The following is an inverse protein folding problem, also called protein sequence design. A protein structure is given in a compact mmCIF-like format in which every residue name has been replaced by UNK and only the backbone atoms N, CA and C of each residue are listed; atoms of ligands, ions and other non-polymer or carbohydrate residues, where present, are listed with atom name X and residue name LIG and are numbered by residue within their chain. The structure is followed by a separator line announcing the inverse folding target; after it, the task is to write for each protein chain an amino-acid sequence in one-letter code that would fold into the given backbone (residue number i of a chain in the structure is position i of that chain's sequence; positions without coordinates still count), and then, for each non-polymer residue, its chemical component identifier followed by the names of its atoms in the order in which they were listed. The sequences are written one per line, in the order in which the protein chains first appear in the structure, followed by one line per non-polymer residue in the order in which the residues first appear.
data_IF_165594576199
#
_entry.id   IF_165594576199
#
_cell.length_a   1.000
_cell.length_b   1.000
_cell.length_c   1.000
_cell.angle_alpha   90.00
_cell.angle_beta   90.00
_cell.angle_gamma   90.00
#
_symmetry.space_group_name_H-M   'P 1'
#
loop_
_entity.id
_entity.type
_entity.pdbx_description
1 polymer ?
#
# COMPACT_ATOMS: atom_id res chain seq x y z
N UNK A 1 -34.30 -26.90 8.53
CA UNK A 1 -34.40 -27.07 6.83
C UNK A 1 -35.76 -27.49 6.36
N UNK A 2 -36.91 -27.98 6.32
CA UNK A 2 -38.23 -27.81 6.17
C UNK A 2 -38.64 -26.28 5.83
N UNK A 3 -38.79 -25.60 6.87
CA UNK A 3 -39.12 -24.36 6.98
C UNK A 3 -38.38 -23.14 5.79
N UNK A 4 -37.18 -23.18 5.88
CA UNK A 4 -35.96 -22.68 5.14
C UNK A 4 -36.51 -22.84 3.63
N UNK A 5 -37.04 -23.99 3.19
CA UNK A 5 -37.48 -24.92 1.67
C UNK A 5 -38.40 -24.07 1.53
N UNK A 6 -39.75 -24.34 2.64
CA UNK A 6 -40.78 -23.69 2.19
C UNK A 6 -40.87 -22.31 2.17
N UNK A 7 -39.75 -21.42 2.65
CA UNK A 7 -40.10 -19.98 2.73
C UNK A 7 -39.17 -19.82 0.95
N UNK A 8 -38.29 -19.80 1.25
CA UNK A 8 -37.72 -20.22 -0.11
C UNK A 8 -38.78 -20.18 -1.65
N UNK A 9 -39.28 -21.50 -1.69
CA UNK A 9 -40.60 -21.76 -2.43
C UNK A 9 -41.61 -20.55 -2.40
N UNK A 10 -41.98 -20.12 -1.12
CA UNK A 10 -42.98 -19.39 -1.25
C UNK A 10 -43.02 -17.64 -1.75
N UNK A 11 -41.39 -17.18 -1.32
CA UNK A 11 -41.09 -15.97 -2.27
C UNK A 11 -40.68 -16.00 -3.83
N UNK A 12 -40.29 -16.88 -3.79
CA UNK A 12 -40.13 -17.67 -5.23
C UNK A 12 -41.39 -17.27 -6.20
N UNK A 13 -42.77 -18.26 -5.89
CA UNK A 13 -43.99 -17.98 -6.18
C UNK A 13 -44.03 -16.69 -6.13
N UNK A 14 -44.19 -15.81 -4.88
CA UNK A 14 -44.40 -14.38 -5.06
C UNK A 14 -43.69 -14.02 -5.98
N UNK A 15 -42.26 -13.62 -6.14
CA UNK A 15 -41.66 -12.83 -7.18
C UNK A 15 -42.01 -13.36 -8.63
N UNK A 16 -42.14 -14.41 -8.56
CA UNK A 16 -42.81 -15.17 -10.49
C UNK A 16 -43.94 -14.45 -10.61
N UNK A 17 -45.12 -14.35 -9.32
CA UNK A 17 -46.68 -13.50 -9.29
C UNK A 17 -45.88 -12.43 -9.87
N UNK A 18 -45.18 -11.73 -8.93
CA UNK A 18 -45.27 -10.14 -9.25
C UNK A 18 -44.78 -9.96 -11.05
N UNK A 19 -43.59 -10.87 -11.23
CA UNK A 19 -42.77 -10.88 -12.06
C UNK A 19 -43.66 -11.10 -13.85
N UNK A 20 -44.80 -11.98 -13.44
CA UNK A 20 -45.77 -12.26 -14.57
C UNK A 20 -46.81 -11.30 -14.68
N UNK A 21 -46.91 -10.26 -13.61
CA UNK A 21 -48.50 -9.31 -13.60
C UNK A 21 -47.98 -8.66 -14.63
N UNK A 22 -46.92 -7.54 -15.50
CA UNK A 22 -47.08 -6.74 -16.18
C UNK A 22 -47.10 -7.42 -17.54
N UNK A 23 -47.00 -8.53 -17.90
CA UNK A 23 -47.52 -9.61 -19.11
C UNK A 23 -48.54 -9.88 -19.17
N UNK A 24 -49.78 -10.41 -17.89
CA UNK A 24 -50.86 -10.45 -18.11
C UNK A 24 -51.93 -9.25 -18.55
N UNK A 25 -51.21 -8.18 -18.38
CA UNK A 25 -51.79 -6.86 -18.65
C UNK A 25 -52.08 -6.60 -20.16
N UNK A 26 -50.55 -6.99 -21.09
CA UNK A 26 -50.51 -6.39 -22.34
C UNK A 26 -50.98 -7.63 -23.39
N UNK A 27 -51.76 -7.09 -23.85
CA UNK A 27 -52.57 -8.53 -24.99
C UNK A 27 -51.84 -8.96 -26.28
N UNK A 28 -50.90 -9.01 -26.07
CA UNK A 28 -49.92 -9.79 -26.89
C UNK A 28 -49.79 -11.19 -27.17
N UNK A 29 -50.59 -12.10 -27.89
CA UNK A 29 -50.24 -13.41 -28.62
C UNK A 29 -49.90 -14.61 -27.88
N UNK A 30 -50.74 -15.04 -27.30
CA UNK A 30 -51.08 -16.66 -26.36
C UNK A 30 -49.47 -17.60 -26.48
N UNK A 31 -48.21 -17.10 -27.89
CA UNK A 31 -47.33 -17.98 -27.63
C UNK A 31 -46.06 -17.49 -26.50
N UNK A 32 -45.94 -16.42 -26.24
CA UNK A 32 -44.84 -15.92 -25.07
C UNK A 32 -45.43 -15.65 -23.87
N UNK A 33 -46.45 -15.40 -23.79
CA UNK A 33 -47.42 -15.82 -22.30
C UNK A 33 -46.82 -17.18 -21.67
N UNK A 34 -47.42 -18.47 -22.62
CA UNK A 34 -47.17 -19.77 -22.11
C UNK A 34 -45.43 -20.39 -21.66
N UNK A 35 -44.43 -19.25 -23.16
CA UNK A 35 -43.23 -19.80 -23.06
C UNK A 35 -42.44 -19.09 -21.76
N UNK A 36 -42.88 -18.20 -21.02
CA UNK A 36 -42.30 -17.56 -20.03
C UNK A 36 -42.98 -17.95 -18.98
N UNK A 37 -43.83 -18.64 -18.72
CA UNK A 37 -44.41 -19.61 -17.39
C UNK A 37 -43.93 -20.98 -17.33
N UNK A 38 -43.29 -21.43 -18.46
CA UNK A 38 -43.04 -22.53 -18.29
C UNK A 38 -41.80 -22.85 -18.29
N UNK A 39 -40.47 -21.50 -18.39
CA UNK A 39 -39.41 -21.22 -18.30
C UNK A 39 -38.86 -21.14 -17.25
N UNK A 40 -39.74 -20.56 -16.40
CA UNK A 40 -39.53 -20.30 -14.57
C UNK A 40 -39.48 -21.81 -14.10
N UNK A 41 -40.05 -22.88 -14.35
CA UNK A 41 -40.09 -24.02 -13.19
C UNK A 41 -39.35 -24.96 -14.35
N UNK A 42 -38.93 -24.85 -15.71
CA UNK A 42 -38.02 -25.34 -16.11
C UNK A 42 -36.64 -24.93 -15.82
N UNK A 43 -35.89 -23.91 -15.12
CA UNK A 43 -34.92 -23.43 -15.19
C UNK A 43 -35.02 -23.80 -13.15
N UNK A 44 -36.10 -23.99 -12.67
CA UNK A 44 -35.89 -24.08 -10.96
C UNK A 44 -35.78 -25.69 -11.28
N UNK A 45 -36.55 -26.64 -11.70
CA UNK A 45 -36.00 -27.84 -11.66
C UNK A 45 -34.91 -28.51 -12.38
N UNK A 46 -34.38 -27.69 -13.50
CA UNK A 46 -33.09 -27.97 -13.82
C UNK A 46 -31.79 -27.81 -12.86
N UNK A 47 -32.27 -26.26 -12.34
CA UNK A 47 -31.11 -26.19 -11.13
C UNK A 47 -31.12 -26.65 -9.87
N UNK A 48 -32.77 -27.26 -9.44
CA UNK A 48 -32.72 -28.46 -8.48
C UNK A 48 -32.32 -30.01 -9.34
N UNK A 49 -32.42 -30.29 -10.09
CA UNK A 49 -31.90 -31.71 -10.64
C UNK A 49 -30.40 -31.72 -10.91
N UNK A 50 -29.49 -30.57 -11.48
CA UNK A 50 -28.36 -30.36 -11.27
C UNK A 50 -27.97 -30.15 -10.07
N UNK A 51 -28.08 -29.74 -8.97
CA UNK A 51 -27.94 -29.41 -7.21
C UNK A 51 -28.52 -31.42 -7.33
N UNK A 52 -28.98 -31.94 -7.36
CA UNK A 52 -29.09 -33.38 -6.88
C UNK A 52 -28.16 -34.20 -7.79
N UNK A 53 -27.30 -33.82 -9.07
CA UNK A 53 -26.82 -34.75 -10.05
C UNK A 53 -25.23 -34.35 -9.33
N UNK A 54 -24.61 -32.91 -9.15
CA UNK A 54 -23.63 -32.32 -8.97
C UNK A 54 -23.27 -31.68 -7.39
N UNK A 55 -24.59 -31.68 -6.98
CA UNK A 55 -24.20 -31.34 -5.39
C UNK A 55 -24.18 -32.98 -4.20
N UNK A 56 -24.30 -31.95 -2.99
CA UNK A 56 -24.01 -33.34 -2.25
C UNK A 56 -24.94 -32.98 -0.97
N UNK A 57 -25.98 -33.00 -1.70
CA UNK A 57 -27.63 -32.72 -0.56
C UNK A 57 -27.02 -33.79 0.68
N UNK A 58 -26.22 -35.17 0.83
CA UNK A 58 -26.05 -35.77 2.32
C UNK A 58 -25.04 -35.30 2.87
N UNK A 59 -24.58 -34.33 2.40
CA UNK A 59 -22.85 -33.73 3.73
C UNK A 59 -23.75 -33.62 4.95
N UNK A 60 -23.40 -34.01 5.97
CA UNK A 60 -24.24 -33.47 7.38
C UNK A 60 -23.14 -31.88 7.21
N UNK A 61 -23.87 -31.17 7.16
CA UNK A 61 -23.32 -29.49 7.35
C UNK A 61 -22.64 -29.70 8.95
N UNK A 62 -21.37 -29.26 8.98
CA UNK A 62 -21.17 -29.53 10.45
C UNK A 62 -21.86 -27.81 10.85
N UNK A 63 -22.17 -28.69 12.15
CA UNK A 63 -22.82 -27.02 12.80
C UNK A 63 -21.58 -25.86 12.56
N UNK A 64 -21.95 -25.11 13.02
CA UNK A 64 -21.07 -23.87 12.92
C UNK A 64 -20.03 -24.00 14.11
N UNK A 65 -20.80 -24.12 14.97
CA UNK A 65 -19.92 -24.45 16.53
C UNK A 65 -18.79 -25.20 16.28
N UNK A 66 -19.16 -26.45 16.02
CA UNK A 66 -17.90 -27.21 15.58
C UNK A 66 -16.83 -27.07 14.66
N UNK A 67 -17.24 -26.22 13.61
CA UNK A 67 -16.04 -25.75 12.91
C UNK A 67 -15.28 -24.96 13.70
N UNK A 68 -16.33 -23.97 14.48
CA UNK A 68 -15.26 -23.12 15.19
C UNK A 68 -14.48 -23.49 16.08
N UNK A 69 -15.08 -24.27 17.00
CA UNK A 69 -14.31 -25.39 17.63
C UNK A 69 -13.14 -25.64 17.39
N UNK A 70 -13.42 -26.97 16.52
CA UNK A 70 -11.90 -27.54 15.80
C UNK A 70 -10.87 -25.93 15.30
N UNK A 71 -11.31 -25.08 14.90
CA UNK A 71 -10.44 -23.81 14.02
C UNK A 71 -9.62 -23.33 15.64
N UNK A 72 -10.30 -23.06 16.98
CA UNK A 72 -9.80 -22.89 17.90
C UNK A 72 -8.80 -23.49 18.52
N UNK A 73 -9.05 -25.14 18.06
CA UNK A 73 -8.24 -25.76 18.47
C UNK A 73 -7.18 -26.10 18.10
N UNK A 74 -7.12 -26.11 16.63
CA UNK A 74 -6.05 -26.43 15.87
C UNK A 74 -4.84 -25.30 16.00
N UNK A 75 -3.58 -25.94 15.67
CA UNK A 75 -2.23 -24.95 15.66
C UNK A 75 -2.47 -23.97 14.62
N UNK A 76 -2.36 -22.38 14.91
CA UNK A 76 -2.56 -21.37 13.93
C UNK A 76 -1.85 -21.45 12.80
N UNK A 77 -0.08 -22.18 12.84
CA UNK A 77 0.31 -22.65 11.76
C UNK A 77 0.00 -23.70 10.93
N UNK A 78 -0.67 -24.56 11.06
CA UNK A 78 -1.50 -25.94 10.68
C UNK A 78 -2.94 -25.66 9.76
N UNK A 79 -3.34 -24.30 10.29
CA UNK A 79 -4.66 -23.51 9.46
C UNK A 79 -4.43 -23.09 8.03
N UNK A 80 -5.06 -22.88 7.07
CA UNK A 80 -5.10 -22.40 5.92
C UNK A 80 -5.26 -20.93 6.03
N UNK A 81 -4.80 -20.38 4.68
CA UNK A 81 -5.36 -18.89 5.18
C UNK A 81 -6.84 -18.56 5.31
N UNK A 82 -8.01 -19.38 4.69
CA UNK A 82 -9.39 -18.93 4.97
C UNK A 82 -9.61 -19.50 6.33
N UNK A 83 -8.99 -20.71 6.48
CA UNK A 83 -9.37 -20.93 8.33
C UNK A 83 -8.90 -20.07 9.20
N UNK A 84 -7.55 -19.58 8.81
CA UNK A 84 -6.99 -18.39 10.01
C UNK A 84 -8.11 -17.17 10.08
N UNK A 85 -8.80 -16.82 8.69
CA UNK A 85 -9.89 -16.04 8.42
C UNK A 85 -10.97 -16.41 9.37
N UNK A 86 -11.64 -17.74 8.98
CA UNK A 86 -12.82 -18.16 9.64
C UNK A 86 -12.82 -18.12 10.95
N UNK A 87 -11.75 -18.60 11.55
CA UNK A 87 -11.04 -18.56 13.14
C UNK A 87 -11.68 -17.04 13.86
N UNK A 88 -10.39 -16.09 13.16
CA UNK A 88 -10.47 -14.88 13.53
C UNK A 88 -11.71 -14.21 13.64
N UNK A 89 -12.72 -14.63 12.15
CA UNK A 89 -14.43 -13.98 12.43
C UNK A 89 -15.16 -14.54 13.51
N UNK A 90 -14.51 -16.11 14.06
CA UNK A 90 -15.31 -16.68 15.22
C UNK A 90 -15.16 -16.04 16.19
N UNK A 91 -13.53 -15.59 16.49
CA UNK A 91 -13.66 -15.14 17.81
C UNK A 91 -14.42 -13.56 17.67
N UNK A 92 -14.61 -12.75 16.56
CA UNK A 92 -15.23 -11.59 16.38
C UNK A 92 -16.59 -12.05 16.85
N UNK A 93 -17.12 -12.87 16.75
CA UNK A 93 -18.72 -13.54 16.75
C UNK A 93 -19.15 -13.27 18.35
N UNK A 94 -18.23 -14.11 18.93
CA UNK A 94 -18.48 -14.08 20.62
C UNK A 94 -18.01 -12.93 21.29
N UNK A 95 -16.75 -12.29 20.70
CA UNK A 95 -16.46 -10.87 21.44
C UNK A 95 -15.65 -9.61 20.41
N UNK A 96 -17.17 -9.39 19.95
CA UNK A 96 -16.78 -7.95 18.83
C UNK A 96 -15.94 -6.94 18.98
N UNK A 97 -15.29 -6.75 20.23
CA UNK A 97 -14.68 -5.54 20.56
C UNK A 97 -13.48 -6.21 21.10
N UNK A 98 -12.64 -7.23 20.46
CA UNK A 98 -11.25 -8.37 20.64
C UNK A 98 -10.72 -7.50 19.75
N UNK A 99 -10.01 -6.15 20.74
CA UNK A 99 -8.93 -5.83 19.33
C UNK A 99 -7.91 -6.19 19.07
N UNK A 100 -6.98 -7.20 19.77
CA UNK A 100 -6.54 -8.09 18.94
C UNK A 100 -6.54 -8.86 17.96
N UNK A 101 -8.11 -9.88 17.90
CA UNK A 101 -8.63 -10.43 16.91
C UNK A 101 -8.98 -9.68 16.06
N UNK A 102 -9.56 -8.22 15.77
CA UNK A 102 -9.82 -6.97 15.53
C UNK A 102 -8.33 -6.49 14.07
N UNK A 103 -7.07 -6.41 14.80
CA UNK A 103 -6.06 -6.36 14.68
C UNK A 103 -5.61 -7.42 13.40
N UNK A 104 -5.60 -8.40 14.16
CA UNK A 104 -4.98 -9.72 13.64
C UNK A 104 -5.96 -9.86 12.08
N UNK A 105 -7.03 -9.74 12.06
CA UNK A 105 -8.20 -9.71 11.07
C UNK A 105 -7.61 -8.60 9.78
N UNK A 106 -7.70 -7.56 10.43
CA UNK A 106 -6.99 -6.27 9.88
C UNK A 106 -5.92 -6.65 9.04
N UNK A 107 -4.62 -7.19 9.61
CA UNK A 107 -3.70 -7.48 8.56
C UNK A 107 -3.59 -8.54 7.68
N UNK A 108 -4.16 -9.40 8.30
CA UNK A 108 -4.59 -10.47 7.28
C UNK A 108 -5.38 -10.18 5.88
N UNK A 109 -6.54 -9.09 5.96
CA UNK A 109 -6.94 -9.05 5.46
C UNK A 109 -6.20 -7.84 4.15
N UNK A 110 -5.34 -7.02 4.98
CA UNK A 110 -4.32 -6.40 4.04
C UNK A 110 -3.20 -7.54 3.26
N UNK A 111 -2.85 -8.25 3.81
CA UNK A 111 -2.28 -9.45 3.27
C UNK A 111 -2.91 -10.14 1.51
N UNK A 112 -4.20 -10.19 1.93
CA UNK A 112 -4.88 -10.69 0.61
C UNK A 112 -6.03 -9.81 0.51
N UNK A 113 -5.15 -8.50 -0.09
CA UNK A 113 -5.79 -7.27 -1.16
C UNK A 113 -7.10 -6.94 -0.48
N UNK A 114 -7.18 -6.65 0.50
CA UNK A 114 -8.47 -6.34 0.85
C UNK A 114 -8.81 -5.21 1.75
N UNK A 115 -7.99 -4.06 1.93
CA UNK A 115 -7.77 -3.30 2.39
C UNK A 115 -9.17 -2.32 2.69
N UNK A 116 -10.03 -2.16 2.21
CA UNK A 116 -11.27 -1.64 2.42
C UNK A 116 -11.33 -2.03 4.21
N UNK A 117 -11.72 -3.58 4.11
CA UNK A 117 -12.20 -4.76 5.08
C UNK A 117 -11.21 -4.12 6.04
N UNK A 118 -9.69 -4.10 5.60
CA UNK A 118 -8.88 -4.36 6.76
C UNK A 118 -9.01 -2.63 7.84
N UNK A 119 -8.97 -1.63 6.82
CA UNK A 119 -9.24 -0.24 7.12
C UNK A 119 -10.02 -0.02 8.43
N UNK A 120 -11.60 -0.72 7.78
CA UNK A 120 -12.58 -0.80 8.72
C UNK A 120 -12.15 -1.33 10.33
N UNK A 121 -11.91 -2.70 10.06
CA UNK A 121 -11.10 -3.28 11.07
C UNK A 121 -10.22 -2.34 12.47
N UNK A 122 -9.27 -2.15 11.49
CA UNK A 122 -8.34 -0.92 12.83
C UNK A 122 -8.99 0.37 13.04
N UNK A 123 -9.96 0.74 12.06
CA UNK A 123 -10.87 1.77 12.74
C UNK A 123 -11.76 1.24 13.99
N UNK A 124 -12.06 0.08 13.98
CA UNK A 124 -12.83 -0.40 15.28
C UNK A 124 -11.79 -0.61 16.53
N UNK A 125 -11.16 -1.03 15.93
CA UNK A 125 -9.91 -1.31 17.00
C UNK A 125 -9.16 -0.27 17.81
N UNK A 126 -9.27 0.81 16.54
CA UNK A 126 -8.79 2.51 17.76
C UNK A 126 -10.05 3.05 18.14
N UNK A 127 -11.06 3.13 17.75
CA UNK A 127 -12.17 3.61 18.72
C UNK A 127 -12.03 2.50 19.64
N UNK A 128 -11.47 1.66 20.44
CA UNK A 128 -11.48 0.75 21.99
C UNK A 128 -10.24 0.92 22.58
N UNK A 129 -9.00 0.86 21.62
CA UNK A 129 -7.63 0.96 22.16
C UNK A 129 -6.92 1.59 21.32
N UNK A 130 -6.16 3.42 21.83
CA UNK A 130 -5.72 3.85 20.48
C UNK A 130 -4.13 2.87 21.11
N UNK A 131 -3.29 2.48 19.88
CA UNK A 131 -2.23 1.50 19.63
C UNK A 131 -1.43 2.37 18.67
N UNK A 132 0.25 2.66 18.49
CA UNK A 132 0.75 2.93 17.58
C UNK A 132 0.95 2.36 16.14
N UNK A 133 1.22 0.90 16.66
CA UNK A 133 1.05 0.23 15.70
C UNK A 133 -0.14 0.08 14.67
N UNK A 134 -1.45 -0.04 15.36
CA UNK A 134 -2.33 -0.22 14.67
C UNK A 134 -2.84 1.00 13.46
N UNK A 135 -2.39 2.11 14.50
CA UNK A 135 -2.43 3.90 13.15
C UNK A 135 -1.70 3.23 11.93
N UNK A 136 -0.13 2.63 12.09
CA UNK A 136 0.85 2.52 11.55
C UNK A 136 0.04 1.57 9.89
N UNK A 137 -0.53 0.39 10.59
CA UNK A 137 -1.13 -0.53 9.61
C UNK A 137 -2.53 -0.40 8.97
N UNK A 138 -3.06 0.75 9.75
CA UNK A 138 -4.01 1.12 9.23
C UNK A 138 -3.63 2.52 7.93
N UNK A 139 -2.81 3.21 8.07
CA UNK A 139 -1.77 4.20 7.60
C UNK A 139 -1.49 3.20 5.86
N UNK A 140 -0.63 2.37 6.61
CA UNK A 140 -0.35 1.62 5.27
C UNK A 140 -1.44 1.07 4.50
N UNK A 141 -2.32 0.08 5.14
CA UNK A 141 -3.62 0.19 4.17
C UNK A 141 -4.38 1.00 3.31
N UNK A 142 -4.53 2.14 4.25
CA UNK A 142 -5.02 3.28 2.97
C UNK A 142 -3.82 3.71 2.02
N UNK A 143 -2.72 3.57 2.09
CA UNK A 143 -1.61 3.54 1.08
C UNK A 143 -1.64 3.00 -0.08
N UNK A 144 -2.32 1.54 0.29
CA UNK A 144 -2.54 0.49 -0.77
C UNK A 144 -3.19 0.71 -1.73
N UNK A 145 -4.09 1.04 -0.32
CA UNK A 145 -5.88 1.25 -1.32
C UNK A 145 -5.43 2.57 -2.62
N UNK A 146 -4.64 3.53 -2.20
CA UNK A 146 -4.42 4.64 -2.97
C UNK A 146 -3.21 4.55 -4.09
N UNK A 147 -3.26 3.30 -4.20
CA UNK A 147 -1.91 2.50 -4.88
C UNK A 147 -0.65 3.54 -4.92
N UNK A 148 -0.36 3.28 -3.92
CA UNK A 148 0.75 4.14 -3.19
C UNK A 148 1.12 5.49 -3.03
N UNK A 149 0.03 5.96 -2.52
CA UNK A 149 -0.12 7.82 -2.86
C UNK A 149 -0.29 7.29 -0.71
N UNK A 150 0.52 8.60 -0.11
CA UNK A 150 -0.14 8.70 1.19
C UNK A 150 -1.32 10.26 0.88
N UNK A 151 -1.97 9.94 1.14
CA UNK A 151 -3.11 10.53 1.15
C UNK A 151 -3.10 11.42 2.63
N UNK A 152 -3.54 12.90 2.73
CA UNK A 152 -3.94 12.93 3.92
C UNK A 152 -4.56 12.22 5.05
N UNK A 153 -5.39 11.45 4.94
CA UNK A 153 -6.11 10.53 5.89
C UNK A 153 -4.34 9.36 6.30
N UNK A 154 -3.89 9.05 5.27
CA UNK A 154 -2.75 8.10 5.67
C UNK A 154 -1.92 9.00 6.28
N UNK A 155 -1.38 10.33 5.83
CA UNK A 155 -0.92 11.35 7.16
C UNK A 155 -1.00 11.39 8.04
N UNK A 156 -1.79 11.28 8.34
CA UNK A 156 -2.69 11.86 9.80
C UNK A 156 -2.30 10.46 10.91
N UNK A 157 -2.52 9.51 10.06
CA UNK A 157 -2.81 7.98 10.80
C UNK A 157 -1.06 7.93 10.97
N UNK A 158 -0.56 8.07 10.02
CA UNK A 158 1.01 8.24 10.20
C UNK A 158 1.75 9.09 11.10
N UNK A 159 1.68 10.42 11.18
CA UNK A 159 1.20 11.70 11.96
C UNK A 159 0.88 11.50 14.02
N UNK A 160 -0.31 10.44 13.72
CA UNK A 160 -0.70 9.91 14.94
C UNK A 160 0.30 8.74 15.86
N UNK A 161 0.74 8.32 14.76
CA UNK A 161 1.69 6.64 14.89
C UNK A 161 2.69 6.75 15.81
N UNK A 162 3.35 8.12 14.68
CA UNK A 162 5.09 8.71 14.90
C UNK A 162 4.55 9.11 15.96
N UNK A 163 3.82 10.70 16.66
CA UNK A 163 3.43 10.85 17.78
C UNK A 163 3.45 10.25 18.89
N UNK A 164 2.93 8.70 19.07
CA UNK A 164 2.91 8.26 19.88
C UNK A 164 4.01 7.65 19.89
N UNK A 165 4.56 6.86 19.00
CA UNK A 165 5.92 6.04 19.42
C UNK A 165 7.04 6.32 17.82
N UNK A 166 7.85 7.00 18.16
CA UNK A 166 8.36 7.63 17.07
C UNK A 166 9.61 6.39 16.95
N UNK A 167 9.75 5.02 17.61
CA UNK A 167 10.68 4.51 17.06
C UNK A 167 9.83 4.09 15.91
N UNK A 168 9.18 3.56 15.57
CA UNK A 168 7.97 2.63 14.88
C UNK A 168 8.81 3.34 13.45
N UNK A 169 9.72 2.29 12.32
CA UNK A 169 10.19 2.69 11.26
C UNK A 169 9.08 2.98 9.89
N UNK A 170 8.17 2.11 9.92
CA UNK A 170 6.70 2.53 9.28
C UNK A 170 6.36 4.01 8.81
N UNK A 171 5.95 4.66 10.19
CA UNK A 171 5.13 5.90 9.95
C UNK A 171 6.43 6.74 9.45
N UNK A 172 7.60 6.80 10.11
CA UNK A 172 8.70 7.93 9.84
C UNK A 172 8.91 7.76 8.37
N UNK A 173 9.02 6.52 7.47
CA UNK A 173 9.52 6.37 6.30
C UNK A 173 8.21 6.71 5.39
N UNK A 174 6.90 5.95 5.51
CA UNK A 174 5.80 6.93 4.58
C UNK A 174 5.53 8.33 4.92
N UNK A 175 5.32 9.06 6.15
CA UNK A 175 5.74 10.77 6.28
C UNK A 175 6.70 10.81 5.18
N UNK A 176 8.38 10.50 5.45
CA UNK A 176 9.67 11.45 4.35
C UNK A 176 8.74 11.05 2.74
N UNK A 177 7.71 10.02 2.55
CA UNK A 177 7.72 10.01 1.34
C UNK A 177 6.75 10.70 1.61
N UNK A 178 5.67 11.43 2.03
CA UNK A 178 4.98 12.34 1.58
C UNK A 178 5.55 14.09 1.69
N UNK A 179 6.51 14.14 2.34
CA UNK A 179 7.13 15.68 2.36
C UNK A 179 8.35 15.15 0.99
N UNK A 180 8.57 14.12 0.07
CA UNK A 180 8.96 14.09 -0.97
C UNK A 180 7.78 14.23 -2.04
N UNK A 181 6.89 13.65 -2.01
CA UNK A 181 5.99 13.99 -2.97
C UNK A 181 5.36 15.02 -3.34
N UNK A 182 5.77 15.98 -2.24
CA UNK A 182 5.15 16.97 -2.14
C UNK A 182 6.45 18.64 -2.76
N UNK A 183 7.45 17.87 -2.79
CA UNK A 183 8.89 18.84 -3.19
C UNK A 183 9.41 18.98 -2.21
N UNK A 184 9.27 18.54 -0.97
CA UNK A 184 9.98 19.07 0.28
C UNK A 184 10.76 18.22 1.02
N UNK A 185 12.17 18.32 0.41
CA UNK A 185 13.42 16.70 -0.10
C UNK A 185 13.91 17.38 1.51
N UNK A 186 13.98 18.38 1.62
CA UNK A 186 15.17 18.37 2.87
C UNK A 186 14.44 18.13 4.40
N UNK A 187 12.86 18.49 4.57
CA UNK A 187 12.00 17.80 5.47
C UNK A 187 11.94 16.03 5.39
N UNK A 188 12.02 15.41 3.70
CA UNK A 188 11.95 14.33 3.51
C UNK A 188 12.96 13.33 4.61
N UNK A 189 14.11 14.28 3.88
CA UNK A 189 15.47 13.99 4.41
C UNK A 189 15.71 13.95 5.49
N UNK A 190 15.25 14.98 6.19
CA UNK A 190 15.41 14.78 7.67
C UNK A 190 14.48 14.27 8.75
N UNK A 191 13.38 13.59 8.13
CA UNK A 191 12.49 12.88 8.64
C UNK A 191 13.08 11.15 8.61
N UNK A 192 13.79 10.63 7.69
CA UNK A 192 14.45 9.52 6.96
C UNK A 192 16.13 9.40 7.80
N UNK A 193 16.89 10.70 7.88
CA UNK A 193 17.61 10.47 8.67
C UNK A 193 17.40 10.23 9.98
N UNK A 194 16.68 10.93 10.47
CA UNK A 194 16.37 11.13 12.07
C UNK A 194 15.88 9.61 12.33
N UNK A 195 14.89 8.90 11.56
CA UNK A 195 14.46 7.08 12.11
C UNK A 195 15.93 6.60 11.68
N UNK A 196 16.44 6.50 11.03
CA UNK A 196 17.99 5.53 10.78
C UNK A 196 18.53 5.65 12.04
N UNK A 197 18.92 6.74 12.66
CA UNK A 197 19.76 7.17 13.80
C UNK A 197 19.04 6.41 15.11
N UNK A 198 17.69 6.14 14.94
CA UNK A 198 17.28 5.51 16.28
C UNK A 198 16.74 3.91 16.12
N UNK A 199 17.36 3.27 15.12
CA UNK A 199 17.66 1.76 14.42
C UNK A 199 19.08 1.62 14.66
N UNK A 200 18.96 0.11 14.91
CA UNK A 200 20.29 -0.26 15.56
C UNK A 200 20.61 -0.83 13.76
N UNK A 201 22.00 -0.99 14.13
CA UNK A 201 22.99 -0.44 12.95
C UNK A 201 22.24 -2.06 12.01
N UNK A 202 21.99 -3.48 12.76
CA UNK A 202 21.59 -4.53 11.67
C UNK A 202 20.40 -4.93 12.34
N UNK A 203 19.44 -3.90 12.10
CA UNK A 203 17.89 -3.56 11.34
C UNK A 203 17.98 -3.14 10.16
N UNK A 204 17.12 -4.70 9.31
CA UNK A 204 16.46 -4.40 8.07
C UNK A 204 16.10 -3.41 7.45
N UNK A 205 15.34 -3.10 8.37
CA UNK A 205 14.81 -1.70 8.00
C UNK A 205 15.57 -0.37 7.78
N UNK A 206 16.50 -0.13 9.08
CA UNK A 206 17.28 0.57 8.91
C UNK A 206 18.04 0.63 7.65
N UNK A 207 18.98 -0.48 6.51
CA UNK A 207 19.03 -0.44 5.43
C UNK A 207 18.31 -0.27 4.32
N UNK A 208 16.80 -0.86 4.50
CA UNK A 208 16.11 -0.84 3.48
C UNK A 208 15.49 0.79 3.28
N UNK A 209 15.04 1.32 4.42
CA UNK A 209 15.01 2.97 4.37
C UNK A 209 16.05 3.83 3.82
N UNK A 210 17.58 3.69 4.21
CA UNK A 210 18.62 4.04 3.42
C UNK A 210 18.41 4.25 2.45
N UNK A 211 18.31 2.81 1.76
CA UNK A 211 18.46 2.58 0.36
C UNK A 211 17.64 3.29 -0.25
N UNK A 212 16.06 3.50 -0.19
CA UNK A 212 15.20 3.49 -0.54
C UNK A 212 15.32 5.49 -0.50
N UNK A 213 15.77 5.99 0.69
CA UNK A 213 15.52 7.25 0.69
C UNK A 213 16.37 7.95 -0.18
N UNK A 214 17.84 7.38 -0.61
CA UNK A 214 18.78 7.56 -1.05
C UNK A 214 18.54 7.59 -2.65
N UNK A 215 17.80 7.04 -3.37
CA UNK A 215 17.49 6.53 -4.27
C UNK A 215 16.57 7.66 -4.88
N UNK A 216 15.44 7.99 -3.76
CA UNK A 216 14.66 9.37 -3.82
C UNK A 216 15.17 10.44 -3.83
N UNK A 217 15.67 10.71 -3.36
CA UNK A 217 16.51 11.91 -2.66
C UNK A 217 17.67 12.01 -4.48
N UNK A 218 18.52 11.13 -4.61
CA UNK A 218 19.51 11.62 -5.72
C UNK A 218 18.66 11.89 -7.09
N UNK A 219 17.16 11.87 -7.26
CA UNK A 219 16.70 11.72 -8.40
C UNK A 219 16.76 12.97 -8.88
N UNK A 220 16.89 13.54 -9.78
CA UNK A 220 16.81 14.90 -10.31
C UNK A 220 15.86 15.96 -10.01
N UNK A 221 16.12 17.34 -9.23
CA UNK A 221 14.87 18.09 -9.34
C UNK A 221 14.92 18.82 -10.41
N UNK A 222 13.17 19.47 -10.54
CA UNK A 222 13.15 20.46 -11.75
C UNK A 222 12.57 19.48 -13.47
N UNK A 223 11.79 19.07 -13.69
CA UNK A 223 11.26 18.89 -14.97
C UNK A 223 11.08 20.07 -15.56
N UNK A 224 10.77 20.07 -17.02
CA UNK A 224 10.68 21.29 -17.36
C UNK A 224 9.00 22.84 -17.12
N UNK A 225 9.48 23.54 -15.91
CA UNK A 225 8.58 23.50 -15.28
C UNK A 225 8.91 24.32 -13.91
N UNK A 226 10.17 23.96 -13.51
CA UNK A 226 10.75 24.08 -11.85
C UNK A 226 11.21 25.95 -12.03
N UNK A 227 11.24 26.77 -11.07
CA UNK A 227 11.74 28.01 -10.72
C UNK A 227 12.62 28.49 -11.72
N UNK A 228 13.77 27.26 -11.68
CA UNK A 228 15.11 27.36 -12.30
C UNK A 228 14.94 26.76 -13.94
N UNK A 229 14.00 26.49 -14.26
CA UNK A 229 13.94 25.82 -15.77
C UNK A 229 14.02 26.92 -17.33
N UNK A 230 13.86 28.60 -16.79
CA UNK A 230 13.60 29.23 -18.18
C UNK A 230 14.81 29.23 -18.37
N UNK A 231 16.38 29.59 -17.77
CA UNK A 231 17.11 29.68 -18.81
C UNK A 231 17.90 28.42 -19.27
N UNK A 232 16.90 27.03 -19.06
CA UNK A 232 17.17 25.68 -19.29
C UNK A 232 15.85 25.64 -20.85
N UNK A 233 14.76 26.02 -20.51
CA UNK A 233 13.90 26.72 -21.86
C UNK A 233 14.72 27.25 -22.97
N UNK A 234 15.29 28.60 -22.75
CA UNK A 234 15.82 29.34 -23.59
C UNK A 234 17.33 28.24 -24.13
N UNK A 235 17.87 27.45 -23.43
CA UNK A 235 19.03 26.58 -24.43
C UNK A 235 18.45 25.38 -24.77
N UNK A 236 17.38 25.11 -24.82
CA UNK A 236 16.70 23.88 -25.80
C UNK A 236 16.24 24.84 -26.89
N UNK A 237 15.53 25.76 -26.33
CA UNK A 237 14.88 26.73 -27.87
C UNK A 237 16.33 27.07 -28.72
N UNK A 238 17.47 27.47 -28.46
CA UNK A 238 18.81 27.61 -28.71
C UNK A 238 19.55 26.10 -29.54
N UNK A 239 18.87 24.91 -29.47
CA UNK A 239 19.41 23.80 -29.82
C UNK A 239 20.40 23.55 -29.34
N UNK A 240 20.70 23.68 -28.15
CA UNK A 240 21.47 23.12 -26.96
C UNK A 240 22.32 21.68 -27.08
N UNK A 241 23.03 20.90 -27.46
CA UNK A 241 23.24 19.49 -27.01
C UNK A 241 22.57 19.22 -25.56
N UNK A 242 22.12 17.85 -25.84
CA UNK A 242 21.87 17.25 -24.27
C UNK A 242 22.93 17.11 -23.66
N UNK A 243 24.05 16.67 -23.80
CA UNK A 243 25.51 16.50 -23.10
C UNK A 243 25.62 18.06 -22.71
N UNK A 244 25.55 19.17 -23.23
CA UNK A 244 26.18 20.21 -22.72
C UNK A 244 24.57 20.99 -21.89
N UNK A 245 23.57 20.66 -22.12
CA UNK A 245 22.52 20.93 -20.86
C UNK A 245 22.47 20.40 -19.57
N UNK A 246 23.50 19.05 -19.82
CA UNK A 246 23.49 18.31 -18.90
C UNK A 246 24.53 18.77 -17.60
N UNK A 247 25.48 19.56 -18.49
CA UNK A 247 26.86 19.61 -18.01
C UNK A 247 26.14 21.24 -17.08
N UNK A 248 25.37 22.06 -17.63
CA UNK A 248 24.85 23.52 -17.41
C UNK A 248 24.56 23.39 -15.77
N UNK A 249 23.07 22.01 -15.84
CA UNK A 249 22.47 21.77 -14.74
C UNK A 249 23.31 21.42 -13.66
N UNK A 250 24.55 20.42 -13.76
CA UNK A 250 25.02 19.94 -13.32
C UNK A 250 25.92 21.14 -12.38
N UNK A 251 26.59 22.15 -13.39
CA UNK A 251 27.27 23.31 -12.60
C UNK A 251 26.68 23.83 -12.17
N UNK A 252 25.59 24.60 -12.24
CA UNK A 252 23.97 25.36 -11.49
C UNK A 252 24.21 24.47 -10.22
N UNK A 253 24.09 23.43 -10.07
CA UNK A 253 23.95 22.13 -8.77
C UNK A 253 24.97 22.96 -8.00
N UNK A 254 26.23 22.48 -8.37
CA UNK A 254 27.52 22.42 -7.62
C UNK A 254 27.70 24.24 -6.89
N UNK A 255 27.28 25.28 -8.05
CA UNK A 255 27.01 26.49 -7.33
C UNK A 255 26.19 26.46 -6.49
N UNK A 256 24.95 26.21 -6.35
CA UNK A 256 23.78 26.36 -5.16
C UNK A 256 24.30 25.19 -4.22
N UNK A 257 25.22 24.49 -4.08
CA UNK A 257 25.71 23.75 -3.18
C UNK A 257 26.81 24.01 -2.41
N UNK A 258 27.70 25.40 -3.01
CA UNK A 258 28.64 26.02 -2.60
C UNK A 258 27.54 26.86 -1.69
N UNK A 259 26.72 27.17 -1.97
CA UNK A 259 25.76 28.67 -1.13
C UNK A 259 24.77 28.01 -0.18
N UNK A 260 24.60 26.75 -0.26
CA UNK A 260 24.06 26.09 0.75
C UNK A 260 24.61 24.75 0.45
N UNK A 261 25.16 24.42 1.74
CA UNK A 261 25.90 23.02 1.83
C UNK A 261 24.96 22.09 2.16
N UNK A 262 24.12 22.62 3.18
CA UNK A 262 23.03 22.02 4.25
C UNK A 262 22.13 20.65 3.16
N UNK A 263 21.88 20.87 1.97
CA UNK A 263 21.18 20.15 1.06
C UNK A 263 21.80 18.65 0.55
N UNK A 264 21.62 17.93 1.38
CA UNK A 264 21.57 16.71 1.30
C UNK A 264 21.21 16.12 0.14
N UNK A 265 20.12 16.54 -0.35
CA UNK A 265 19.24 16.19 -1.31
C UNK A 265 20.29 16.65 -3.04
N UNK A 266 20.70 17.64 -2.89
CA UNK A 266 21.16 18.12 -3.91
C UNK A 266 22.78 17.34 -4.10
N UNK A 267 23.49 16.83 -2.85
CA UNK A 267 24.37 16.23 -2.83
C UNK A 267 24.51 14.92 -3.06
N UNK A 268 23.32 14.23 -2.89
CA UNK A 268 23.56 12.77 -3.62
C UNK A 268 22.56 13.01 -4.81
N UNK A 269 21.93 14.17 -5.60
CA UNK A 269 21.53 14.16 -6.75
C UNK A 269 22.58 14.53 -7.66
N UNK A 270 24.05 15.18 -7.41
CA UNK A 270 25.02 15.56 -7.39
C UNK A 270 25.62 14.39 -8.02
N UNK A 271 26.38 13.10 -6.99
CA UNK A 271 27.08 12.15 -7.14
C UNK A 271 26.20 11.25 -8.61
N UNK A 272 24.59 11.33 -8.71
CA UNK A 272 23.72 10.73 -9.55
C UNK A 272 24.25 11.05 -10.93
N UNK A 273 24.45 12.11 -10.96
CA UNK A 273 24.51 13.12 -12.00
C UNK A 273 25.84 12.88 -12.81
N UNK A 274 26.86 13.21 -11.72
CA UNK A 274 28.37 12.62 -12.37
C UNK A 274 28.43 11.29 -12.66
N UNK A 275 27.97 9.84 -11.79
CA UNK A 275 27.98 8.73 -11.83
C UNK A 275 27.14 8.83 -13.46
N UNK A 276 26.22 9.02 -14.13
CA UNK A 276 25.20 8.70 -15.14
C UNK A 276 26.29 9.30 -16.55
N UNK A 277 26.89 10.45 -16.13
CA UNK A 277 27.89 11.02 -17.41
C UNK A 277 29.22 10.19 -17.64
N UNK A 278 29.31 9.08 -16.66
CA UNK A 278 30.88 8.14 -16.40
C UNK A 278 31.59 8.68 -15.87
N UNK A 279 31.53 9.80 -15.31
CA UNK A 279 32.14 10.37 -14.20
C UNK A 279 32.69 10.25 -12.90
N UNK A 280 32.90 8.78 -12.53
CA UNK A 280 32.49 7.68 -11.63
C UNK A 280 33.74 9.04 -10.05
N UNK A 281 34.81 8.97 -10.33
CA UNK A 281 35.29 9.82 -9.56
C UNK A 281 34.57 11.21 -8.91
N UNK A 282 34.46 11.82 -9.96
CA UNK A 282 33.67 13.00 -9.57
C UNK A 282 31.90 12.66 -8.55
N UNK A 283 31.67 11.46 -9.01
CA UNK A 283 30.16 11.55 -8.29
C UNK A 283 30.72 10.93 -6.78
N UNK A 284 32.16 10.02 -6.28
CA UNK A 284 32.58 9.83 -5.56
C UNK A 284 32.64 10.86 -4.84
N UNK A 285 33.30 11.90 -4.87
CA UNK A 285 33.97 12.93 -4.58
C UNK A 285 32.94 14.10 -4.30
N UNK A 286 32.13 13.96 -5.16
CA UNK A 286 30.74 14.64 -4.13
C UNK A 286 29.92 13.76 -3.14
N UNK A 287 29.95 12.77 -3.03
CA UNK A 287 29.54 12.24 -1.97
C UNK A 287 30.27 12.32 -1.00
N UNK A 288 31.65 12.49 -0.67
CA UNK A 288 32.82 12.26 0.28
C UNK A 288 32.62 14.09 0.94
N UNK A 289 32.78 14.80 -0.29
CA UNK A 289 31.86 16.60 0.59
C UNK A 289 30.82 16.31 1.39
N UNK A 290 29.70 15.55 0.71
CA UNK A 290 28.73 15.25 1.69
C UNK A 290 28.86 14.49 2.56
N UNK A 291 29.77 13.64 2.94
CA UNK A 291 30.19 13.20 4.15
C UNK A 291 30.83 13.87 5.27
N UNK A 292 31.68 14.49 4.91
CA UNK A 292 32.25 15.60 5.48
C UNK A 292 31.49 16.62 6.17
N UNK A 293 30.56 17.11 4.90
CA UNK A 293 29.54 18.02 5.73
C UNK A 293 28.55 17.37 6.95
N UNK A 294 28.05 16.82 6.91
CA UNK A 294 27.01 15.77 7.72
C UNK A 294 27.71 14.67 8.76
N UNK A 295 28.92 15.00 8.99
CA UNK A 295 29.66 14.12 10.01
C UNK A 295 29.10 13.83 11.17
N UNK A 296 28.16 15.00 11.59
CA UNK A 296 27.77 14.68 13.23
C UNK A 296 26.43 14.01 12.84
N UNK A 297 25.75 14.15 11.99
CA UNK A 297 24.65 12.92 11.19
C UNK A 297 24.21 11.65 10.62
N UNK A 298 24.52 10.81 11.37
CA UNK A 298 24.92 9.02 11.98
C UNK A 298 23.63 8.61 10.30
N UNK A 299 22.01 9.28 10.39
CA UNK A 299 21.32 8.90 9.76
C UNK A 299 21.94 9.47 8.21
N UNK A 300 22.27 10.47 8.22
CA UNK A 300 22.57 11.12 6.54
C UNK A 300 23.55 10.76 6.03
N UNK A 301 24.59 10.55 7.20
CA UNK A 301 25.58 9.30 6.71
C UNK A 301 25.43 7.84 6.35
N UNK A 302 24.44 7.27 6.77
CA UNK A 302 23.78 5.81 6.16
C UNK A 302 22.90 5.86 5.16
N UNK A 303 22.65 7.12 4.97
CA UNK A 303 21.83 8.10 3.07
C UNK A 303 23.03 7.76 2.03
N UNK A 304 23.95 8.80 2.74
CA UNK A 304 25.29 8.64 1.78
C UNK A 304 26.05 7.28 1.59
N UNK A 305 26.04 6.67 2.56
CA UNK A 305 26.90 5.48 2.34
C UNK A 305 25.92 4.48 1.39
N UNK A 306 24.37 4.42 1.45
CA UNK A 306 23.75 2.76 0.98
C UNK A 306 23.71 4.37 -0.62
N UNK A 307 23.93 5.47 -0.86
CA UNK A 307 23.92 5.70 -2.62
C UNK A 307 25.57 5.17 -3.09
N UNK A 308 26.45 5.04 -2.00
CA UNK A 308 27.77 4.54 -2.49
C UNK A 308 27.83 3.16 -2.70
N UNK A 309 27.40 2.08 -1.96
CA UNK A 309 26.75 0.82 -2.21
C UNK A 309 26.34 0.99 -3.41
N UNK A 310 25.09 1.33 -3.69
CA UNK A 310 24.59 1.13 -5.17
C UNK A 310 25.46 1.41 -6.41
N UNK A 311 26.37 2.24 -6.60
CA UNK A 311 26.87 2.73 -7.50
C UNK A 311 28.09 1.37 -7.93
N UNK A 312 28.51 1.13 -6.36
CA UNK A 312 29.90 -0.17 -6.41
C UNK A 312 28.99 -1.28 -6.90
N UNK A 313 27.88 -1.61 -6.68
CA UNK A 313 26.92 -2.78 -7.00
C UNK A 313 27.03 -2.80 -8.77
N UNK A 314 26.46 -1.56 -8.99
CA UNK A 314 26.29 -1.32 -10.58
C UNK A 314 27.65 -1.41 -11.84
N UNK A 315 28.56 -0.89 -11.02
CA UNK A 315 29.97 -1.28 -11.51
C UNK A 315 30.49 -2.30 -11.50
N UNK A 316 29.94 -3.56 -10.82
CA UNK A 316 30.20 -4.76 -10.40
C UNK A 316 29.40 -5.98 -11.75
N UNK A 317 28.76 -4.94 -12.25
CA UNK A 317 27.68 -5.98 -12.94
C UNK A 317 27.56 -5.55 -14.97
N UNK A 318 28.77 -4.55 -14.77
CA UNK A 318 28.98 -4.27 -15.88
C UNK A 318 30.67 -4.74 -16.62
#
# INVERSE_FOLDING_TARGET
MMVFIVLTAVIGAVAAWRLAMPFLKTGQAGAGRLASLVMVPVVLLGALGFYFVNGEPETPGAPYAEVAQRLADTNPEELTSEEQEARLRAILRENPEDVQALTLLGRFLSRTERELEAVTLFTRALQIEEDPRILSDMGQALVVLNNGQVTPEAERAFEAANALDPSLPEPAFFLGSAYYARGERNEAAAVWSDIIMRLDDGDPFRAAIAARAADLLSRPQGGPGSAGAAPFADAIAAGVAPEDLAEMMVSRLEARLEDDPDDLSGWLTLARARWTQGQTEAGLEALERARSRFEDNAGALALISAMRTAFSVEESEQ
#
